data_IF_042231822221
#
_entry.id   IF_042231822221
#
_cell.length_a   1.000
_cell.length_b   1.000
_cell.length_c   1.000
_cell.angle_alpha   90.00
_cell.angle_beta   90.00
_cell.angle_gamma   90.00
#
_symmetry.space_group_name_H-M   'P 1'
#
loop_
_entity.id
_entity.type
_entity.pdbx_description
1 polymer ?
#
# COMPACT_ATOMS: atom_id res chain seq x y z
N UNK A 1 -14.62 -43.42 -40.35
CA UNK A 1 -14.75 -42.67 -38.59
C UNK A 1 -13.25 -42.27 -38.63
N UNK A 2 -13.83 -40.90 -38.02
CA UNK A 2 -12.83 -39.49 -37.73
C UNK A 2 -13.09 -38.53 -36.41
N UNK A 3 -12.31 -39.03 -35.16
CA UNK A 3 -12.80 -39.01 -34.42
C UNK A 3 -11.77 -37.44 -34.18
N UNK A 4 -12.84 -36.28 -33.61
CA UNK A 4 -12.58 -34.90 -33.47
C UNK A 4 -13.01 -34.44 -31.84
N UNK A 5 -12.23 -34.44 -30.90
CA UNK A 5 -11.81 -33.67 -29.73
C UNK A 5 -10.66 -33.09 -29.18
N UNK A 6 -11.37 -31.45 -29.22
CA UNK A 6 -10.73 -30.72 -28.02
C UNK A 6 -11.20 -29.26 -28.38
N UNK A 7 -12.14 -28.77 -28.03
CA UNK A 7 -12.24 -28.13 -26.99
C UNK A 7 -11.21 -26.58 -26.86
N UNK A 8 -11.32 -25.58 -27.49
CA UNK A 8 -10.62 -24.46 -27.12
C UNK A 8 -11.13 -23.19 -26.96
N UNK A 9 -12.00 -23.61 -25.53
CA UNK A 9 -12.64 -22.18 -24.79
C UNK A 9 -11.34 -21.49 -24.81
N UNK A 10 -10.99 -20.27 -25.60
CA UNK A 10 -10.30 -19.04 -24.50
C UNK A 10 -10.83 -18.18 -24.28
N UNK A 11 -11.20 -18.20 -23.27
CA UNK A 11 -11.49 -17.57 -21.83
C UNK A 11 -10.25 -17.07 -21.23
N UNK A 12 -9.06 -16.01 -22.07
CA UNK A 12 -8.30 -15.78 -21.32
C UNK A 12 -8.93 -14.60 -20.15
N UNK A 13 -9.43 -15.48 -19.13
CA UNK A 13 -9.88 -15.05 -17.22
C UNK A 13 -8.74 -14.89 -17.04
N UNK A 14 -8.09 -13.46 -17.27
CA UNK A 14 -6.96 -13.05 -16.07
C UNK A 14 -7.83 -12.61 -15.42
N UNK A 15 -8.63 -13.52 -14.37
CA UNK A 15 -9.37 -13.09 -13.33
C UNK A 15 -8.09 -12.97 -11.94
N UNK A 16 -7.22 -11.77 -12.47
CA UNK A 16 -6.69 -11.51 -10.93
C UNK A 16 -7.46 -11.72 -9.85
N UNK A 17 -7.44 -12.32 -8.83
CA UNK A 17 -7.88 -12.58 -7.48
C UNK A 17 -7.84 -11.12 -7.12
N UNK A 18 -9.28 -10.39 -7.05
CA UNK A 18 -9.29 -8.93 -6.51
C UNK A 18 -9.48 -9.31 -4.85
N UNK A 19 -7.89 -10.02 -4.42
CA UNK A 19 -7.97 -10.67 -3.12
C UNK A 19 -8.56 -9.21 -2.01
N UNK A 20 -9.94 -9.43 -1.31
CA UNK A 20 -10.62 -8.53 -0.69
C UNK A 20 -9.15 -8.01 0.62
N UNK A 21 -9.18 -7.27 0.15
CA UNK A 21 -7.93 -6.30 0.67
C UNK A 21 -8.13 -5.68 2.03
N UNK A 22 -9.81 -5.78 2.56
CA UNK A 22 -10.03 -5.33 3.42
C UNK A 22 -9.66 -6.00 5.20
N UNK A 23 -9.20 -7.37 5.12
CA UNK A 23 -9.58 -8.36 6.34
C UNK A 23 -7.61 -9.27 6.43
N UNK A 24 -7.31 -8.22 4.96
CA UNK A 24 -5.69 -8.45 5.61
C UNK A 24 -5.46 -8.35 6.36
N UNK A 25 -4.54 -8.61 7.36
CA UNK A 25 -3.49 -8.10 8.73
C UNK A 25 -2.69 -7.84 7.75
N UNK A 26 -2.17 -6.61 7.89
CA UNK A 26 -1.12 -5.85 7.17
C UNK A 26 0.07 -6.50 7.70
N UNK A 27 0.96 -7.13 6.63
CA UNK A 27 2.01 -7.77 7.22
C UNK A 27 2.69 -7.24 8.23
N UNK A 28 3.59 -7.74 9.19
CA UNK A 28 4.40 -7.56 10.10
C UNK A 28 5.10 -6.45 9.62
N UNK A 29 5.53 -6.93 8.35
CA UNK A 29 6.98 -6.01 7.41
C UNK A 29 6.49 -4.86 6.98
N UNK A 30 5.23 -4.38 6.37
CA UNK A 30 4.38 -3.42 6.16
C UNK A 30 4.02 -2.24 7.45
N UNK A 31 3.61 -2.77 8.48
CA UNK A 31 3.49 -2.45 9.73
C UNK A 31 4.95 -1.61 10.01
N UNK A 32 5.74 -2.44 10.05
CA UNK A 32 7.46 -2.14 10.41
C UNK A 32 7.94 -0.47 9.88
N UNK A 33 8.10 -0.96 8.09
CA UNK A 33 8.40 0.13 7.34
C UNK A 33 7.10 1.47 7.44
N UNK A 34 5.63 1.23 7.85
CA UNK A 34 4.85 2.41 7.78
C UNK A 34 5.61 3.06 9.19
N UNK A 35 5.68 2.63 10.55
CA UNK A 35 6.06 3.11 11.54
C UNK A 35 7.62 4.23 11.58
N UNK A 36 8.23 3.25 10.82
CA UNK A 36 9.55 4.30 10.28
C UNK A 36 9.64 5.22 10.18
N UNK A 37 8.53 5.45 8.21
CA UNK A 37 8.94 6.78 7.82
C UNK A 37 7.87 7.62 8.59
N UNK A 38 6.92 6.63 9.34
CA UNK A 38 6.36 7.86 10.15
C UNK A 38 6.96 8.29 11.18
N UNK A 39 7.70 7.98 11.50
CA UNK A 39 8.64 8.44 12.90
C UNK A 39 9.63 9.47 12.47
N UNK A 40 10.56 8.94 11.41
CA UNK A 40 11.23 9.90 10.84
C UNK A 40 11.00 11.13 10.46
N UNK A 41 9.47 11.34 9.24
CA UNK A 41 8.72 12.17 9.04
C UNK A 41 8.36 13.16 10.30
N UNK A 42 7.79 12.83 11.31
CA UNK A 42 7.36 13.30 12.68
C UNK A 42 8.45 13.90 13.21
N UNK A 43 9.80 13.42 13.51
CA UNK A 43 10.85 14.21 13.92
C UNK A 43 11.44 15.00 13.06
N UNK A 44 11.18 14.84 11.53
CA UNK A 44 11.80 16.01 10.69
C UNK A 44 11.23 16.92 10.86
N UNK A 45 9.88 17.14 10.54
CA UNK A 45 8.84 18.30 10.71
C UNK A 45 8.71 18.68 12.25
N UNK A 46 9.23 17.95 13.21
CA UNK A 46 9.21 18.34 14.80
C UNK A 46 8.15 18.17 15.42
N UNK A 47 6.65 17.82 14.74
CA UNK A 47 5.02 17.22 15.16
C UNK A 47 5.21 16.12 15.78
N UNK A 48 6.18 15.52 17.03
CA UNK A 48 5.95 14.16 17.15
C UNK A 48 5.33 14.48 18.76
N UNK A 49 4.96 15.42 19.21
CA UNK A 49 4.28 15.52 20.57
C UNK A 49 2.94 16.15 19.58
N UNK A 50 2.95 17.00 18.37
CA UNK A 50 1.79 17.15 17.99
C UNK A 50 0.76 16.11 17.43
N UNK A 51 -0.52 15.56 18.12
CA UNK A 51 -1.50 13.90 18.05
C UNK A 51 -1.73 14.26 16.85
N UNK A 52 -2.67 15.58 16.09
CA UNK A 52 -3.59 16.04 15.27
C UNK A 52 -2.51 15.75 13.80
N UNK A 53 -1.51 16.22 14.27
CA UNK A 53 -0.28 16.58 12.68
C UNK A 53 -0.15 15.22 12.69
N UNK A 54 0.63 14.40 14.26
CA UNK A 54 1.11 12.88 13.43
C UNK A 54 0.00 11.76 13.14
N UNK A 55 -1.35 12.07 13.50
CA UNK A 55 -2.40 11.33 12.57
C UNK A 55 -2.77 11.73 11.47
N UNK A 56 -2.28 12.88 11.16
CA UNK A 56 -2.82 13.05 9.75
C UNK A 56 -1.37 12.89 8.40
N UNK A 57 -1.01 12.90 9.39
CA UNK A 57 0.84 12.18 8.37
C UNK A 57 0.72 10.88 8.21
N UNK A 58 0.20 10.13 9.31
CA UNK A 58 -0.06 8.62 9.45
C UNK A 58 -0.94 8.55 8.15
N UNK A 59 -2.12 9.20 8.85
CA UNK A 59 -3.22 8.83 6.98
C UNK A 59 -2.85 8.93 5.63
N UNK A 60 -2.02 10.02 5.64
CA UNK A 60 -1.37 10.39 4.48
C UNK A 60 -0.23 8.97 3.62
N UNK A 61 0.17 8.56 4.96
CA UNK A 61 1.34 7.55 4.39
C UNK A 61 0.26 6.00 4.26
N UNK A 62 -0.35 5.71 5.76
CA UNK A 62 -1.19 4.47 4.92
C UNK A 62 -2.03 4.41 3.72
N UNK A 63 -2.73 6.04 3.00
CA UNK A 63 -3.06 6.17 1.80
C UNK A 63 -2.43 5.87 0.36
N UNK A 64 -1.15 6.03 0.72
CA UNK A 64 0.18 6.29 -0.08
C UNK A 64 0.07 4.58 -0.13
N UNK A 65 0.50 3.78 0.71
CA UNK A 65 0.46 2.36 0.49
C UNK A 65 -1.14 1.46 0.51
N UNK A 66 -1.97 2.02 0.53
CA UNK A 66 -3.08 1.60 -0.04
C UNK A 66 -3.56 1.89 -1.57
N UNK A 67 -2.61 2.78 -2.26
CA UNK A 67 -2.21 2.90 -3.40
C UNK A 67 -1.41 2.11 -4.27
N UNK A 68 -0.78 1.52 -3.47
CA UNK A 68 0.73 0.20 -3.51
C UNK A 68 2.01 0.85 -3.62
N UNK A 69 1.85 1.67 -3.17
CA UNK A 69 3.47 2.35 -2.62
C UNK A 69 4.40 1.85 -1.33
N UNK A 70 4.94 0.64 -2.07
CA UNK A 70 5.67 -0.29 -0.84
C UNK A 70 7.00 0.67 -0.60
N UNK A 71 7.58 1.21 -1.19
CA UNK A 71 9.22 1.41 -0.84
C UNK A 71 9.18 2.59 -0.11
N UNK A 72 9.80 2.22 1.28
CA UNK A 72 9.93 3.61 2.39
C UNK A 72 10.15 4.94 1.50
N UNK A 73 11.48 5.15 1.01
CA UNK A 73 12.03 6.23 0.54
C UNK A 73 11.25 6.74 -0.43
N UNK A 74 9.82 6.21 -1.41
CA UNK A 74 8.71 6.70 -2.17
C UNK A 74 7.63 6.96 -0.76
N UNK A 75 7.48 6.60 -0.26
CA UNK A 75 6.56 6.49 0.74
C UNK A 75 6.84 7.97 1.64
N UNK A 76 8.24 8.41 1.88
CA UNK A 76 8.58 9.38 2.64
C UNK A 76 8.16 10.65 1.17
N UNK A 77 9.14 10.57 0.71
CA UNK A 77 8.83 11.29 -0.80
C UNK A 77 7.63 12.00 -1.08
N UNK A 78 6.55 11.32 -1.06
CA UNK A 78 5.43 11.48 -1.49
C UNK A 78 4.47 12.61 -0.36
N UNK A 79 4.87 11.63 0.88
CA UNK A 79 3.72 12.13 1.98
C UNK A 79 4.80 13.77 2.61
N UNK A 80 6.04 13.73 1.83
CA UNK A 80 6.38 15.06 2.55
C UNK A 80 5.96 15.82 1.10
N UNK A 81 5.44 15.80 -0.26
CA UNK A 81 4.95 16.83 -1.38
C UNK A 81 3.58 16.71 -0.94
N UNK A 82 2.66 15.77 0.12
CA UNK A 82 1.62 16.10 0.54
C UNK A 82 1.05 17.30 1.61
N UNK A 83 2.91 17.69 2.10
CA UNK A 83 2.08 18.15 3.42
C UNK A 83 2.62 19.85 3.03
N UNK A 84 3.06 19.71 2.06
CA UNK A 84 3.36 21.47 1.44
C UNK A 84 2.13 21.73 0.87
#
# INVERSE_FOLDING_TARGET
>A
MAWSRHHGYVLRMTDTPQKNRRDEQLPSEDLAVLNGVLKALSRKYGIEEDREAVMRLARIIMGLQAQGVREPEQLSLLAEATME
#
